data_IF_827796283088
#
_entry.id   IF_827796283088
#
_cell.length_a   1.000
_cell.length_b   1.000
_cell.length_c   1.000
_cell.angle_alpha   90.00
_cell.angle_beta   90.00
_cell.angle_gamma   90.00
#
_symmetry.space_group_name_H-M   'P 1'
#
loop_
_entity.id
_entity.type
_entity.pdbx_description
1 polymer ?
#
# COMPACT_ATOMS: atom_id res chain seq x y z
N UNK A 1 -11.46 -30.59 7.13
CA UNK A 1 -10.55 -32.26 8.07
C UNK A 1 -9.88 -32.09 9.00
N UNK A 2 -9.07 -30.67 9.61
CA UNK A 2 -8.26 -30.60 10.32
C UNK A 2 -9.44 -30.69 11.84
N UNK A 3 -10.43 -30.39 12.05
CA UNK A 3 -11.07 -30.07 13.00
C UNK A 3 -11.19 -31.84 13.74
N UNK A 4 -10.46 -32.75 12.74
CA UNK A 4 -10.77 -34.11 13.04
C UNK A 4 -9.66 -34.77 13.89
N UNK A 5 -8.21 -33.36 13.45
CA UNK A 5 -6.87 -33.60 13.81
C UNK A 5 -6.77 -33.32 15.02
N UNK A 6 -7.29 -32.16 15.66
CA UNK A 6 -7.08 -32.05 17.15
C UNK A 6 -6.19 -31.07 17.01
N UNK A 7 -5.26 -29.96 16.23
CA UNK A 7 -4.39 -29.50 15.82
C UNK A 7 -4.71 -27.35 16.48
N UNK A 8 -4.02 -27.28 17.27
CA UNK A 8 -4.31 -25.55 17.85
C UNK A 8 -4.56 -25.14 16.16
N UNK A 9 -6.01 -24.30 16.40
CA UNK A 9 -5.66 -23.07 15.55
C UNK A 9 -4.43 -22.19 15.08
N UNK A 10 -4.27 -21.95 16.07
CA UNK A 10 -2.71 -21.14 16.59
C UNK A 10 -1.95 -21.63 15.49
N UNK A 11 -1.02 -22.34 16.13
CA UNK A 11 -0.41 -23.62 15.53
C UNK A 11 -0.47 -23.48 13.66
N UNK A 12 -1.78 -23.79 13.30
CA UNK A 12 -2.44 -24.01 11.68
C UNK A 12 -2.03 -22.41 11.33
N UNK A 13 -2.45 -21.57 11.28
CA UNK A 13 -2.81 -20.14 10.99
C UNK A 13 -0.94 -19.85 10.96
N UNK A 14 -0.42 -20.02 12.27
CA UNK A 14 0.84 -19.55 12.33
C UNK A 14 1.89 -20.24 11.06
N UNK A 15 1.73 -21.41 10.60
CA UNK A 15 2.15 -22.57 9.95
C UNK A 15 2.05 -22.16 8.28
N UNK A 16 0.86 -21.45 8.06
CA UNK A 16 0.20 -21.16 7.10
C UNK A 16 1.20 -20.03 6.51
N UNK A 17 0.75 -18.88 7.74
CA UNK A 17 1.06 -17.66 7.43
C UNK A 17 2.81 -17.71 7.10
N UNK A 18 3.46 -18.20 8.02
CA UNK A 18 5.15 -18.83 7.64
C UNK A 18 5.59 -18.92 6.40
N UNK A 19 4.56 -20.03 6.18
CA UNK A 19 4.81 -20.83 4.48
C UNK A 19 4.52 -19.57 3.77
N UNK A 20 3.70 -18.74 3.73
CA UNK A 20 3.11 -17.94 2.70
C UNK A 20 3.54 -16.81 2.17
N UNK A 21 4.30 -16.00 3.66
CA UNK A 21 4.69 -15.17 3.72
C UNK A 21 6.20 -15.26 3.43
N UNK A 22 6.83 -16.67 3.64
CA UNK A 22 7.86 -16.83 3.08
C UNK A 22 7.95 -17.11 1.40
N UNK A 23 7.46 -17.25 0.57
CA UNK A 23 6.87 -17.83 -0.97
C UNK A 23 6.69 -15.98 -1.13
N UNK A 24 5.56 -15.25 -0.61
CA UNK A 24 5.88 -13.60 -0.96
C UNK A 24 6.77 -12.88 -0.80
N UNK A 25 8.02 -13.17 0.19
CA UNK A 25 8.84 -12.61 0.38
C UNK A 25 9.95 -12.73 -0.98
N UNK A 26 10.17 -14.24 -0.86
CA UNK A 26 11.03 -14.66 -2.45
C UNK A 26 10.34 -13.90 -3.17
N UNK A 27 9.31 -13.71 -3.75
CA UNK A 27 8.64 -13.44 -4.98
C UNK A 27 9.41 -11.52 -4.89
N UNK A 28 9.07 -10.99 -3.63
CA UNK A 28 9.06 -9.48 -3.23
C UNK A 28 10.44 -9.14 -3.66
N UNK A 29 11.76 -10.28 -2.73
CA UNK A 29 12.97 -10.11 -3.52
C UNK A 29 13.42 -10.19 -5.22
N UNK A 30 13.10 -10.39 -5.72
CA UNK A 30 13.17 -10.80 -7.33
C UNK A 30 12.34 -9.62 -8.04
N UNK A 31 11.54 -8.73 -7.42
CA UNK A 31 10.93 -8.08 -8.13
C UNK A 31 11.84 -6.87 -7.32
N UNK A 32 12.35 -6.65 -6.19
CA UNK A 32 13.03 -5.62 -5.72
C UNK A 32 14.69 -5.81 -6.51
N UNK A 33 15.42 -6.87 -6.89
CA UNK A 33 16.43 -6.86 -7.52
C UNK A 33 16.09 -6.58 -9.28
N UNK A 34 15.25 -7.01 -9.67
CA UNK A 34 14.67 -5.94 -11.18
C UNK A 34 14.69 -5.01 -11.46
N UNK A 35 13.71 -4.95 -10.49
CA UNK A 35 14.09 -3.16 -10.05
C UNK A 35 15.34 -2.36 -9.87
N UNK A 36 16.16 -2.82 -8.92
CA UNK A 36 17.62 -2.35 -9.23
C UNK A 36 18.52 -2.57 -10.24
N UNK A 37 18.68 -3.52 -10.75
CA UNK A 37 18.76 -3.96 -12.50
C UNK A 37 18.33 -2.70 -13.26
N UNK A 38 16.88 -2.52 -13.40
CA UNK A 38 16.45 -1.57 -13.80
C UNK A 38 17.36 -0.08 -14.30
N UNK A 39 17.16 0.67 -15.60
CA UNK A 39 17.53 1.47 -15.66
C UNK A 39 16.82 3.10 -14.98
N UNK A 40 16.11 2.86 -14.51
CA UNK A 40 15.15 3.97 -13.79
C UNK A 40 15.87 4.37 -12.19
N UNK A 41 16.32 5.54 -12.41
CA UNK A 41 17.37 5.75 -11.09
C UNK A 41 16.64 6.25 -10.24
N UNK A 42 15.03 6.27 -10.04
CA UNK A 42 14.37 7.04 -9.11
C UNK A 42 13.89 5.86 -8.29
N UNK A 43 13.87 4.61 -8.96
CA UNK A 43 13.24 3.43 -7.81
C UNK A 43 15.08 2.53 -7.96
N UNK A 44 15.43 2.75 -8.80
CA UNK A 44 16.68 1.70 -8.48
C UNK A 44 17.58 2.35 -7.06
N UNK A 45 17.78 3.64 -6.94
CA UNK A 45 18.30 4.02 -6.18
C UNK A 45 17.49 3.78 -4.92
N UNK A 46 16.46 4.04 -4.57
CA UNK A 46 15.85 3.44 -3.37
C UNK A 46 15.02 2.32 -3.23
N UNK A 47 15.30 1.35 -4.00
CA UNK A 47 15.18 0.04 -3.83
C UNK A 47 14.76 -1.05 -2.61
N UNK A 48 15.68 -0.47 -1.59
CA UNK A 48 15.54 -0.91 0.19
C UNK A 48 14.28 -0.55 0.81
N UNK A 49 14.09 1.27 0.08
CA UNK A 49 12.52 1.44 0.27
C UNK A 49 11.13 0.55 -0.43
N UNK A 50 11.63 0.67 -1.85
CA UNK A 50 10.30 -0.66 -2.18
C UNK A 50 10.53 -1.89 -1.50
N UNK A 51 11.43 -2.69 -1.18
CA UNK A 51 11.67 -3.47 -0.74
C UNK A 51 10.83 -3.79 0.57
N UNK A 52 11.09 -2.44 1.86
CA UNK A 52 9.93 -2.45 2.48
C UNK A 52 8.77 -2.85 2.66
N UNK A 53 8.20 -1.88 1.46
CA UNK A 53 6.89 -1.37 1.25
C UNK A 53 6.43 -3.02 0.88
N UNK A 54 7.46 -3.45 0.10
CA UNK A 54 6.56 -4.99 -0.86
C UNK A 54 6.72 -6.02 0.61
N UNK A 55 7.28 -6.12 1.39
CA UNK A 55 7.34 -6.95 2.93
C UNK A 55 6.14 -6.20 3.38
N UNK A 56 5.43 -5.12 3.59
CA UNK A 56 4.71 -4.92 4.07
C UNK A 56 3.62 -4.87 3.44
N UNK A 57 3.36 -5.12 2.41
CA UNK A 57 2.45 -5.64 1.31
C UNK A 57 1.93 -6.84 1.19
N UNK A 58 3.08 -7.91 1.35
CA UNK A 58 2.98 -9.67 1.64
C UNK A 58 2.21 -9.72 3.28
N UNK A 59 2.50 -9.23 3.68
CA UNK A 59 1.90 -8.77 4.95
C UNK A 59 0.43 -8.57 4.80
N UNK A 60 0.19 -7.57 4.79
CA UNK A 60 -1.77 -6.73 4.98
C UNK A 60 -2.19 -7.38 3.27
N UNK A 61 -1.38 -8.35 2.35
CA UNK A 61 -2.28 -8.63 1.58
C UNK A 61 -2.41 -9.92 1.70
N UNK A 62 -1.69 -10.87 2.42
CA UNK A 62 -2.12 -11.96 3.06
C UNK A 62 -3.23 -12.04 4.40
N UNK A 63 -3.20 -11.48 4.97
CA UNK A 63 -4.22 -10.79 5.99
C UNK A 63 -5.15 -10.73 5.63
N UNK A 64 -5.33 -10.08 4.36
CA UNK A 64 -7.00 -9.28 3.52
C UNK A 64 -7.33 -10.93 2.87
N UNK A 65 -6.16 -11.48 2.28
CA UNK A 65 -6.65 -13.03 1.43
C UNK A 65 -7.10 -13.95 2.62
N UNK A 66 -6.64 -14.01 3.46
CA UNK A 66 -7.57 -14.59 4.73
C UNK A 66 -8.61 -14.33 5.05
N UNK A 67 -8.61 -13.14 4.92
CA UNK A 67 -10.30 -12.68 5.42
C UNK A 67 -11.17 -12.62 4.77
N UNK A 68 -11.08 -12.21 3.37
CA UNK A 68 -11.64 -12.26 1.90
C UNK A 68 -12.17 -13.84 1.62
N UNK A 69 -11.16 -15.17 1.87
CA UNK A 69 -11.69 -16.50 2.03
C UNK A 69 -12.89 -16.57 2.31
N UNK A 70 -13.18 -16.22 3.53
CA UNK A 70 -14.69 -16.47 4.08
C UNK A 70 -15.89 -16.06 3.99
N UNK A 71 -15.67 -15.08 2.46
CA UNK A 71 -16.98 -14.56 1.95
C UNK A 71 -17.50 -15.57 0.74
N UNK A 72 -16.49 -16.88 0.49
CA UNK A 72 -16.98 -17.87 -0.78
C UNK A 72 -16.85 -18.89 -0.44
N UNK A 73 -18.06 -19.85 -0.69
CA UNK A 73 -18.28 -21.24 -0.64
C UNK A 73 -16.72 -22.02 -1.43
N UNK A 74 -16.54 -21.75 -2.65
CA UNK A 74 -15.50 -22.20 -3.35
C UNK A 74 -14.50 -21.45 -3.59
N UNK A 75 -12.77 -21.90 -3.86
CA UNK A 75 -11.44 -21.44 -3.14
C UNK A 75 -11.38 -20.82 -4.68
N UNK A 76 -11.68 -21.45 -5.94
CA UNK A 76 -11.74 -20.52 -7.26
C UNK A 76 -12.20 -19.35 -7.35
N UNK A 77 -13.22 -19.21 -7.13
CA UNK A 77 -14.36 -18.27 -7.26
C UNK A 77 -13.80 -17.42 -6.19
N UNK A 78 -13.15 -17.35 -4.99
CA UNK A 78 -12.47 -16.44 -4.15
C UNK A 78 -11.42 -15.86 -4.47
N UNK A 79 -10.53 -16.81 -5.43
CA UNK A 79 -9.29 -16.79 -5.99
C UNK A 79 -9.68 -15.90 -7.42
N UNK A 80 -10.18 -16.13 -7.80
CA UNK A 80 -10.57 -15.29 -8.70
C UNK A 80 -11.00 -13.58 -8.59
N UNK A 81 -12.11 -13.50 -7.72
CA UNK A 81 -12.47 -12.48 -7.24
C UNK A 81 -11.71 -11.45 -6.53
N UNK A 82 -10.44 -11.85 -5.92
CA UNK A 82 -9.51 -11.18 -4.96
C UNK A 82 -8.73 -10.48 -6.07
N UNK A 83 -7.92 -11.08 -7.45
CA UNK A 83 -7.62 -10.87 -8.79
C UNK A 83 -8.40 -9.88 -9.08
N UNK A 84 -9.32 -9.78 -9.30
CA UNK A 84 -10.33 -8.37 -9.65
C UNK A 84 -10.01 -7.95 -8.62
N UNK A 85 -10.62 -7.46 -7.77
CA UNK A 85 -9.95 -6.66 -6.50
C UNK A 85 -9.21 -6.04 -6.65
N UNK A 86 -8.23 -6.23 -6.76
CA UNK A 86 -6.50 -6.10 -6.79
C UNK A 86 -6.21 -5.50 -8.30
N UNK A 87 -6.69 -6.20 -9.17
CA UNK A 87 -6.48 -5.45 -10.46
C UNK A 87 -7.78 -3.97 -10.46
N UNK A 88 -8.96 -4.11 -10.15
CA UNK A 88 -9.83 -2.50 -9.83
C UNK A 88 -9.16 -1.76 -9.11
N UNK A 89 -8.30 -1.96 -8.40
CA UNK A 89 -7.86 -1.13 -6.84
C UNK A 89 -6.75 -0.70 -7.11
N UNK A 90 -5.38 -1.32 -7.77
CA UNK A 90 -4.31 -0.84 -8.42
C UNK A 90 -4.48 -0.10 -9.98
N UNK A 91 -4.87 -0.56 -10.72
CA UNK A 91 -5.14 -0.52 -12.45
C UNK A 91 -6.00 0.93 -11.94
N UNK A 92 -7.60 0.81 -11.56
CA UNK A 92 -8.33 1.53 -11.90
C UNK A 92 -7.99 3.04 -10.31
N UNK A 93 -8.04 1.94 -9.10
CA UNK A 93 -8.32 3.10 -8.30
C UNK A 93 -7.08 4.68 -7.77
N UNK A 94 -5.66 3.77 -8.09
CA UNK A 94 -4.78 4.84 -8.57
C UNK A 94 -4.71 6.06 -9.09
N UNK A 95 -5.04 6.06 -10.67
CA UNK A 95 -4.98 7.02 -11.64
C UNK A 95 -6.29 7.99 -10.84
N UNK A 96 -7.41 7.34 -10.11
CA UNK A 96 -8.26 7.94 -10.26
C UNK A 96 -8.09 9.43 -9.38
N UNK A 97 -7.04 8.42 -7.66
CA UNK A 97 -6.93 9.17 -7.07
C UNK A 97 -5.57 10.46 -7.26
N UNK A 98 -5.32 10.30 -7.91
CA UNK A 98 -3.95 10.75 -8.33
C UNK A 98 -4.36 12.04 -9.15
N UNK A 99 -5.60 11.85 -10.07
CA UNK A 99 -6.61 12.68 -11.00
C UNK A 99 -7.08 13.91 -9.82
N UNK A 100 -8.30 13.11 -9.02
CA UNK A 100 -8.58 13.97 -8.09
C UNK A 100 -7.81 14.72 -7.20
N UNK A 101 -6.68 14.29 -6.93
CA UNK A 101 -5.47 15.10 -5.86
C UNK A 101 -4.64 16.04 -6.57
N UNK A 102 -5.15 15.89 -7.78
CA UNK A 102 -4.10 17.25 -8.93
C UNK A 102 -5.51 18.42 -9.12
N UNK A 103 -6.57 17.47 -9.24
CA UNK A 103 -7.81 18.86 -9.43
C UNK A 103 -7.99 19.54 -8.21
N UNK A 104 -7.73 18.49 -6.62
CA UNK A 104 -7.30 19.68 -5.31
C UNK A 104 -6.91 20.38 -5.06
N UNK A 105 -5.47 20.19 -5.52
CA UNK A 105 -4.58 21.82 -5.89
C UNK A 105 -5.25 23.18 -6.21
N UNK A 106 -6.26 22.87 -7.22
CA UNK A 106 -6.89 24.33 -7.74
C UNK A 106 -8.51 24.20 -7.13
N UNK A 107 -9.04 23.17 -6.77
CA UNK A 107 -10.42 23.51 -6.75
C UNK A 107 -10.33 22.81 -5.06
N UNK A 108 -10.54 24.11 -4.31
CA UNK A 108 -10.66 23.80 -2.93
C UNK A 108 -11.91 22.86 -2.22
N UNK A 109 -12.77 22.62 -2.87
CA UNK A 109 -13.66 21.55 -2.94
C UNK A 109 -13.44 20.57 -3.16
N UNK A 110 -12.68 20.12 -3.37
CA UNK A 110 -11.53 18.76 -3.90
C UNK A 110 -11.28 18.07 -2.74
N UNK A 111 -10.69 19.08 -2.01
CA UNK A 111 -9.56 18.93 -0.74
C UNK A 111 -10.12 18.00 -0.03
N UNK A 112 -10.83 17.87 0.70
CA UNK A 112 -11.95 17.24 1.71
C UNK A 112 -12.25 15.72 1.04
N UNK A 113 -12.61 15.67 -0.45
CA UNK A 113 -12.54 14.03 -1.36
C UNK A 113 -11.73 13.75 -1.44
N UNK A 114 -10.57 14.25 -2.00
CA UNK A 114 -9.36 13.88 -2.18
C UNK A 114 -9.17 13.41 -0.53
N UNK A 115 -9.14 13.77 0.92
CA UNK A 115 -8.57 13.43 1.78
C UNK A 115 -9.49 11.91 2.39
N UNK A 116 -10.65 12.27 2.05
CA UNK A 116 -11.98 11.34 2.07
C UNK A 116 -11.54 9.99 1.40
N UNK A 117 -11.40 9.61 0.13
CA UNK A 117 -11.00 8.81 -0.68
C UNK A 117 -9.47 8.33 -0.46
N UNK A 118 -8.89 9.33 -0.05
CA UNK A 118 -7.43 8.49 -0.11
C UNK A 118 -7.35 7.57 1.37
N UNK A 119 -7.95 8.31 2.24
CA UNK A 119 -8.05 7.09 3.66
C UNK A 119 -8.83 5.97 3.20
N UNK A 120 -10.08 5.89 2.83
CA UNK A 120 -10.93 5.08 2.36
C UNK A 120 -9.74 3.37 1.76
N UNK A 121 -9.47 4.24 0.51
CA UNK A 121 -8.68 3.10 -0.42
C UNK A 121 -7.72 2.56 0.10
N UNK A 122 -6.78 3.85 1.53
CA UNK A 122 -5.68 3.28 2.23
C UNK A 122 -6.34 2.05 3.09
N UNK A 123 -7.25 2.60 3.48
CA UNK A 123 -7.36 1.02 4.42
C UNK A 123 -7.90 0.30 4.48
N UNK A 124 -9.00 -0.04 3.07
CA UNK A 124 -8.99 -0.94 2.54
C UNK A 124 -8.79 -2.14 1.49
N UNK A 125 -7.68 -1.52 0.92
CA UNK A 125 -6.91 -1.54 -0.50
C UNK A 125 -5.38 -2.09 -0.24
N UNK A 126 -4.94 -3.11 -0.33
CA UNK A 126 -3.39 -2.92 0.04
C UNK A 126 -2.16 -2.97 -1.26
N UNK A 127 -3.52 -3.42 -2.48
CA UNK A 127 -2.95 -3.15 -3.26
C UNK A 127 -2.73 -1.58 -3.82
N UNK A 128 -3.41 -0.64 -3.64
CA UNK A 128 -3.66 0.34 -3.38
C UNK A 128 -2.47 1.44 -2.89
N UNK A 129 -2.09 0.73 -1.55
CA UNK A 129 -1.31 1.57 -0.88
C UNK A 129 -0.09 0.94 -1.57
N UNK A 130 0.70 -0.23 -1.77
CA UNK A 130 1.84 -0.63 -2.71
C UNK A 130 1.89 0.34 -3.75
N UNK A 131 1.27 0.07 -4.70
CA UNK A 131 0.83 1.21 -5.86
C UNK A 131 1.05 2.57 -5.81
N UNK A 132 0.56 3.27 -4.41
CA UNK A 132 1.10 4.97 -4.07
C UNK A 132 1.97 4.56 -3.43
N UNK A 133 2.88 3.89 -3.02
CA UNK A 133 4.15 3.88 -2.46
C UNK A 133 5.31 3.82 -3.58
N UNK A 134 4.99 2.80 -4.67
CA UNK A 134 5.80 2.74 -5.94
C UNK A 134 5.48 4.62 -6.57
N UNK A 135 4.32 5.29 -6.68
CA UNK A 135 4.86 6.64 -7.33
C UNK A 135 4.45 7.33 -6.51
N UNK A 136 4.54 7.64 -5.16
CA UNK A 136 5.23 8.63 -4.07
C UNK A 136 6.46 8.55 -4.04
N UNK A 137 7.53 7.41 -3.93
CA UNK A 137 8.52 7.39 -4.25
C UNK A 137 9.13 8.18 -5.47
N UNK A 138 8.66 7.35 -6.47
CA UNK A 138 9.18 8.51 -8.02
C UNK A 138 9.20 9.33 -8.20
N UNK A 139 7.58 10.07 -7.84
CA UNK A 139 7.61 11.12 -7.62
C UNK A 139 8.16 12.10 -6.50
N UNK A 140 8.66 11.77 -6.13
CA UNK A 140 9.48 12.44 -4.32
C UNK A 140 11.15 12.26 -5.43
N UNK A 141 11.52 11.50 -5.87
CA UNK A 141 12.75 11.33 -6.42
C UNK A 141 13.16 12.86 -7.66
N UNK A 142 11.57 12.37 -8.43
CA UNK A 142 11.78 13.09 -9.76
C UNK A 142 11.69 14.91 -9.10
N UNK A 143 10.94 15.35 -8.21
CA UNK A 143 10.91 16.20 -7.56
C UNK A 143 12.05 17.07 -6.81
N UNK A 144 12.78 16.11 -5.94
CA UNK A 144 14.51 16.68 -5.65
C UNK A 144 15.16 16.71 -6.68
N UNK A 145 15.36 16.06 -7.66
CA UNK A 145 16.25 16.29 -8.72
C UNK A 145 15.83 17.15 -9.46
N UNK A 146 14.13 17.83 -10.29
CA UNK A 146 14.47 18.37 -10.82
C UNK A 146 14.04 20.24 -10.06
N UNK A 147 14.29 19.77 -8.72
CA UNK A 147 14.69 20.88 -7.88
C UNK A 147 15.88 21.16 -7.11
N UNK A 148 17.35 20.91 -7.44
CA UNK A 148 18.70 20.27 -7.15
C UNK A 148 18.80 21.69 -6.49
N UNK A 149 19.10 22.83 -7.79
CA UNK A 149 19.49 24.31 -7.06
C UNK A 149 18.49 24.57 -7.01
N UNK A 150 17.46 24.33 -5.98
CA UNK A 150 16.27 25.24 -5.10
C UNK A 150 15.21 26.22 -6.32
N UNK A 151 14.95 27.23 -5.19
CA UNK A 151 13.66 28.27 -6.26
C UNK A 151 14.95 28.98 -6.67
N UNK A 152 15.60 29.12 -7.67
CA UNK A 152 16.40 30.43 -8.48
C UNK A 152 16.09 31.29 -8.76
N UNK A 153 14.69 30.61 -9.36
CA UNK A 153 13.81 31.52 -10.57
C UNK A 153 12.65 31.99 -10.03
N UNK A 154 11.70 33.38 -10.15
CA UNK A 154 10.82 33.98 -10.15
C UNK A 154 9.29 32.95 -10.75
N UNK A 155 10.14 32.04 -11.45
CA UNK A 155 9.18 31.09 -12.09
C UNK A 155 9.42 29.52 -11.83
N UNK A 156 10.15 29.45 -10.72
CA UNK A 156 10.55 27.87 -10.12
C UNK A 156 9.25 27.56 -9.79
N UNK A 157 9.18 25.95 -10.75
CA UNK A 157 7.93 24.83 -10.66
C UNK A 157 7.82 24.63 -8.80
N UNK A 158 9.52 24.62 -8.11
CA UNK A 158 9.55 24.01 -6.71
C UNK A 158 8.89 25.12 -5.61
N UNK A 159 8.58 23.99 -4.86
CA UNK A 159 7.40 24.44 -3.64
C UNK A 159 9.08 25.58 -2.97
N UNK A 160 8.51 26.67 -3.02
CA UNK A 160 9.51 28.39 -1.43
C UNK A 160 7.94 28.14 -0.55
N UNK A 161 9.21 27.97 0.75
CA UNK A 161 8.49 28.37 1.77
C UNK A 161 7.74 29.64 1.73
N UNK A 162 8.25 30.40 0.89
CA UNK A 162 8.22 31.94 0.67
C UNK A 162 7.31 32.80 -0.57
N UNK A 163 6.77 31.42 -1.24
CA UNK A 163 6.04 32.00 -2.54
C UNK A 163 5.18 30.97 -3.16
N UNK A 164 4.00 31.39 -2.81
CA UNK A 164 2.78 30.59 -2.64
C UNK A 164 1.59 30.45 -4.26
N UNK A 165 2.70 29.79 -5.46
CA UNK A 165 2.29 28.29 -6.32
C UNK A 165 1.18 27.73 -5.81
N UNK A 166 0.25 27.88 -5.87
CA UNK A 166 -1.16 26.66 -6.00
C UNK A 166 -0.29 25.24 -6.30
N UNK A 167 0.36 25.57 -7.23
CA UNK A 167 0.61 23.95 -7.52
C UNK A 167 1.99 24.12 -8.07
N UNK A 168 3.27 23.61 -6.88
CA UNK A 168 4.09 23.56 -7.30
C UNK A 168 4.46 22.17 -6.97
N UNK A 169 6.01 21.40 -6.73
CA UNK A 169 6.49 20.06 -6.71
C UNK A 169 6.72 20.17 -5.96
N UNK A 170 6.00 19.39 -4.93
CA UNK A 170 6.33 18.96 -3.35
C UNK A 170 7.49 17.54 -3.27
N UNK A 171 8.49 18.13 -2.21
CA UNK A 171 9.62 17.38 -2.01
C UNK A 171 9.80 17.41 -0.64
N UNK A 172 10.01 16.25 -0.33
CA UNK A 172 10.74 15.73 1.05
C UNK A 172 12.10 15.20 0.93
N UNK A 173 12.86 15.42 1.89
CA UNK A 173 14.13 14.45 1.89
C UNK A 173 13.94 13.47 2.35
N UNK A 174 13.00 13.11 3.69
CA UNK A 174 12.48 11.99 4.26
C UNK A 174 11.40 11.41 3.54
N UNK A 175 11.82 10.26 2.83
CA UNK A 175 10.78 9.26 1.97
C UNK A 175 9.97 8.70 3.37
N UNK A 176 10.23 8.43 4.22
CA UNK A 176 9.24 8.40 5.22
C UNK A 176 8.07 9.02 6.29
N UNK A 177 7.83 10.16 5.50
CA UNK A 177 7.47 11.10 6.19
C UNK A 177 5.58 11.20 5.91
N UNK A 178 4.93 11.58 7.24
CA UNK A 178 3.88 11.42 7.20
C UNK A 178 2.74 12.38 5.96
N UNK A 179 3.65 13.30 5.91
CA UNK A 179 3.05 14.25 4.48
C UNK A 179 3.39 13.66 3.29
N UNK A 180 2.80 13.96 2.15
CA UNK A 180 2.96 13.63 0.79
C UNK A 180 4.57 14.51 0.17
N UNK A 181 5.65 14.03 0.00
CA UNK A 181 5.69 13.25 -0.82
C UNK A 181 5.84 11.50 -0.41
N UNK A 182 6.27 11.66 0.91
CA UNK A 182 6.36 10.84 2.23
C UNK A 182 5.63 9.26 2.19
N UNK A 183 5.69 8.19 2.33
CA UNK A 183 5.12 6.86 2.22
C UNK A 183 5.21 6.65 3.42
N UNK A 184 5.09 7.39 4.73
CA UNK A 184 4.91 6.46 5.82
C UNK A 184 3.56 6.29 6.15
N UNK A 185 2.63 7.02 6.04
CA UNK A 185 0.95 7.04 5.99
C UNK A 185 0.50 5.41 5.16
N UNK A 186 1.17 4.92 4.39
CA UNK A 186 0.97 3.54 3.02
C UNK A 186 1.18 2.71 3.92
N UNK A 187 2.49 3.10 4.75
CA UNK A 187 3.56 2.13 5.25
C UNK A 187 2.44 1.48 7.12
N UNK A 188 2.29 2.15 7.48
CA UNK A 188 1.52 2.28 9.01
C UNK A 188 -0.07 1.82 8.67
N UNK A 189 -0.25 2.06 7.27
CA UNK A 189 -2.13 2.06 7.45
C UNK A 189 -1.81 0.10 6.61
N UNK A 190 -0.89 -0.30 6.19
CA UNK A 190 -0.49 -1.95 6.00
C UNK A 190 -0.21 -2.51 6.73
N UNK A 191 0.74 -2.16 7.66
CA UNK A 191 0.76 -2.56 8.85
C UNK A 191 -0.65 -3.19 10.01
N UNK A 192 -1.30 -1.99 10.18
CA UNK A 192 -2.84 -2.16 10.55
C UNK A 192 -3.88 -2.76 10.15
N UNK A 193 -3.62 -2.99 8.59
CA UNK A 193 -4.87 -3.25 7.77
C UNK A 193 -4.30 -4.93 8.10
N UNK A 194 -3.17 -5.70 7.95
CA UNK A 194 -2.73 -6.32 8.02
C UNK A 194 -3.32 -6.96 9.16
N UNK A 195 -3.10 -6.53 10.36
CA UNK A 195 -3.43 -6.95 11.96
C UNK A 195 -4.78 -7.16 12.20
N UNK A 196 -5.49 -6.24 11.57
CA UNK A 196 -7.36 -6.26 11.43
C UNK A 196 -7.64 -7.34 10.44
N UNK A 197 -7.16 -7.62 9.72
CA UNK A 197 -7.56 -8.65 8.96
C UNK A 197 -7.37 -10.05 9.51
N UNK A 198 -5.90 -10.57 10.14
CA UNK A 198 -5.43 -11.59 10.97
C UNK A 198 -6.46 -11.36 12.02
N UNK A 199 -6.71 -10.39 12.48
CA UNK A 199 -7.94 -9.93 14.11
C UNK A 199 -9.37 -11.13 13.56
N UNK A 200 -9.22 -10.60 12.24
CA UNK A 200 -10.94 -11.48 12.01
C UNK A 200 -10.63 -12.72 11.54
N UNK A 201 -9.73 -13.16 10.92
CA UNK A 201 -9.13 -14.37 10.77
C UNK A 201 -9.68 -15.49 12.11
N UNK A 202 -8.76 -14.74 12.98
CA UNK A 202 -8.64 -15.93 14.13
C UNK A 202 -10.02 -15.84 14.86
N UNK A 203 -11.04 -14.51 15.25
CA UNK A 203 -11.68 -14.35 15.56
C UNK A 203 -13.40 -15.14 14.78
N UNK A 204 -13.53 -15.47 13.58
CA UNK A 204 -13.81 -16.31 12.91
C UNK A 204 -13.88 -17.85 13.11
N UNK A 205 -12.13 -17.95 12.76
CA UNK A 205 -12.01 -19.85 12.94
C UNK A 205 -11.84 -20.43 14.39
N UNK A 206 -11.68 -19.21 15.65
CA UNK A 206 -11.51 -19.75 17.11
C UNK A 206 -13.51 -20.14 17.36
N UNK A 207 -14.51 -20.07 16.40
CA UNK A 207 -15.59 -19.93 16.68
C UNK A 207 -16.34 -19.58 18.32
N UNK A 208 -15.73 -18.14 18.34
CA UNK A 208 -16.08 -17.62 19.79
C UNK A 208 -17.57 -17.56 20.08
N UNK A 209 -18.47 -17.62 18.84
CA UNK A 209 -20.17 -17.45 18.64
C UNK A 209 -20.35 -18.88 18.83
N UNK A 210 -19.83 -20.07 19.18
CA UNK A 210 -20.23 -21.52 19.48
C UNK A 210 -19.97 -21.39 20.57
N UNK A 211 -19.16 -20.95 21.32
CA UNK A 211 -18.73 -21.04 22.74
C UNK A 211 -19.56 -20.02 23.83
N UNK A 212 -20.09 -19.19 23.25
CA UNK A 212 -20.93 -18.20 23.99
C UNK A 212 -22.57 -18.55 24.08
N UNK A 213 -23.37 -19.49 23.13
CA UNK A 213 -24.77 -20.34 23.47
C UNK A 213 -24.52 -21.44 23.43
#
# INVERSE_FOLDING_TARGET
MQLVGGADPVVYWLSNFLFDYSMNMASSVLIAVTIALSTTEAISNKWYLLLMALALYSWANLGFVYAFQFLFSSPSTGASMIIVFNGITGVIGLPIFYVVRFMAKFIDALKEFEEYIGILFRCLFPMFNISNCFMSISDNYRNLESCKDGCTEENSLCCSYDKCFKACLERDENYLAWAYPGIGKELVAMIVQGAVCFGFVFVVDFNLFEKLW
#
